data_IF_415203100753
#
_entry.id   IF_415203100753
#
_cell.length_a   1.000
_cell.length_b   1.000
_cell.length_c   1.000
_cell.angle_alpha   90.00
_cell.angle_beta   90.00
_cell.angle_gamma   90.00
#
_symmetry.space_group_name_H-M   'P 1'
#
loop_
_entity.id
_entity.type
_entity.pdbx_description
1 polymer ?
#
# COMPACT_ATOMS: atom_id res chain seq x y z
N UNK A 1 -1.21 -1.98 24.44
CA UNK A 1 -1.45 -0.72 25.06
C UNK A 1 -2.21 -0.78 25.98
N UNK A 2 -1.66 -0.53 27.33
CA UNK A 2 -2.68 -1.00 28.14
C UNK A 2 -3.37 0.46 28.64
N UNK A 3 -3.39 1.41 28.20
CA UNK A 3 -4.04 2.56 27.90
C UNK A 3 -3.71 3.69 26.94
N UNK A 4 -4.79 3.40 25.39
CA UNK A 4 -4.14 4.58 24.48
C UNK A 4 -4.80 5.64 24.55
N UNK A 5 -4.41 6.49 24.13
CA UNK A 5 -4.69 8.08 24.03
C UNK A 5 -6.34 8.29 23.31
N UNK A 6 -6.87 9.16 24.01
CA UNK A 6 -8.10 9.64 23.10
C UNK A 6 -8.35 9.60 21.91
N UNK A 7 -7.01 9.77 20.92
CA UNK A 7 -6.98 10.21 19.66
C UNK A 7 -6.47 8.32 18.93
N UNK A 8 -6.85 7.99 19.94
CA UNK A 8 -6.57 6.12 19.39
C UNK A 8 -7.21 5.86 18.06
N UNK A 9 -8.04 6.21 18.37
CA UNK A 9 -9.28 5.87 16.84
C UNK A 9 -9.44 6.74 15.98
N UNK A 10 -8.69 8.09 16.01
CA UNK A 10 -8.33 8.80 14.74
C UNK A 10 -7.63 8.29 14.06
N UNK A 11 -8.03 8.05 12.68
CA UNK A 11 -7.09 7.03 11.64
C UNK A 11 -5.81 8.39 11.39
N UNK A 12 -6.00 9.82 11.13
CA UNK A 12 -4.60 10.54 11.00
C UNK A 12 -4.09 10.41 12.37
N UNK A 13 -4.15 10.36 13.44
CA UNK A 13 -3.29 9.70 14.77
C UNK A 13 -2.28 8.91 14.04
N UNK A 14 -3.11 7.62 13.42
CA UNK A 14 -2.75 6.62 13.42
C UNK A 14 -1.47 6.72 12.34
N UNK A 15 -2.12 7.49 11.69
CA UNK A 15 -1.02 7.33 10.09
C UNK A 15 0.41 7.85 10.62
N UNK A 16 0.19 9.36 10.97
CA UNK A 16 1.17 10.66 12.29
C UNK A 16 2.19 9.80 13.12
N UNK A 17 1.24 8.06 13.71
CA UNK A 17 2.27 7.75 14.45
C UNK A 17 2.67 5.84 14.37
N UNK A 18 2.73 6.01 12.66
CA UNK A 18 3.42 4.63 12.44
C UNK A 18 4.60 4.38 13.14
N UNK A 19 4.53 3.03 13.57
CA UNK A 19 5.76 2.37 13.86
C UNK A 19 6.53 2.24 12.77
N UNK A 20 7.88 2.31 13.02
CA UNK A 20 8.67 2.50 11.68
C UNK A 20 10.02 2.01 12.29
N UNK A 21 10.46 1.88 13.68
CA UNK A 21 12.03 1.55 14.21
C UNK A 21 11.24 0.87 15.32
N UNK A 22 12.57 0.17 15.64
CA UNK A 22 12.56 -1.19 16.17
C UNK A 22 12.33 -0.58 17.86
N UNK A 23 13.01 0.90 18.46
CA UNK A 23 12.57 0.98 19.74
C UNK A 23 10.81 1.33 19.75
N UNK A 24 10.35 1.51 18.96
CA UNK A 24 8.46 2.13 19.03
C UNK A 24 8.12 0.77 19.06
N UNK A 25 8.33 -0.36 18.26
CA UNK A 25 7.98 -1.82 18.21
C UNK A 25 8.14 -2.53 19.45
N UNK A 26 9.29 -2.39 20.24
CA UNK A 26 9.65 -2.88 21.09
C UNK A 26 9.17 -2.71 22.52
N UNK A 27 8.51 -1.78 22.38
CA UNK A 27 7.18 -1.08 23.74
C UNK A 27 6.38 -1.52 23.36
N UNK A 28 5.55 -2.63 22.21
CA UNK A 28 4.65 -2.68 22.20
C UNK A 28 4.58 -4.25 22.40
N UNK A 29 5.71 -4.86 21.88
CA UNK A 29 5.80 -6.34 21.76
C UNK A 29 7.06 -6.65 22.15
N UNK A 30 7.45 -8.04 22.37
CA UNK A 30 8.53 -8.79 23.14
C UNK A 30 8.89 -9.27 21.07
N UNK A 31 10.28 -8.52 21.08
CA UNK A 31 10.11 -8.93 19.31
C UNK A 31 12.01 -10.08 19.87
N UNK A 32 11.44 -10.87 18.87
CA UNK A 32 12.80 -11.96 18.78
C UNK A 32 13.93 -10.98 17.84
N UNK A 33 14.95 -11.95 18.20
CA UNK A 33 16.61 -11.15 17.90
C UNK A 33 16.69 -11.32 16.67
N UNK A 34 15.84 -12.19 15.70
CA UNK A 34 15.98 -12.21 14.79
C UNK A 34 14.66 -11.35 13.59
N UNK A 35 13.64 -11.09 14.40
CA UNK A 35 13.04 -9.93 14.07
C UNK A 35 13.61 -8.40 14.00
N UNK A 36 14.58 -8.25 14.59
CA UNK A 36 15.19 -7.11 15.00
C UNK A 36 16.28 -7.11 14.09
N UNK A 37 17.31 -7.70 13.76
CA UNK A 37 18.20 -8.30 12.54
C UNK A 37 17.19 -7.95 10.97
N UNK A 38 16.13 -8.66 10.78
CA UNK A 38 15.40 -8.23 9.37
C UNK A 38 15.16 -6.81 9.42
N UNK A 39 14.72 -6.01 10.57
CA UNK A 39 13.61 -4.74 10.54
C UNK A 39 15.38 -3.76 10.08
N UNK A 40 16.50 -4.23 10.87
CA UNK A 40 17.83 -3.41 10.49
C UNK A 40 18.44 -3.69 8.86
N UNK A 41 18.14 -4.52 8.46
CA UNK A 41 18.39 -4.62 7.33
C UNK A 41 17.06 -4.05 6.11
N UNK A 42 16.23 -4.06 6.86
CA UNK A 42 14.83 -3.72 5.69
C UNK A 42 15.10 -2.39 5.02
N UNK A 43 15.57 -1.61 6.33
CA UNK A 43 16.11 -0.13 6.17
C UNK A 43 16.55 0.28 4.52
N UNK A 44 17.17 -1.08 4.28
CA UNK A 44 18.14 -0.86 2.47
C UNK A 44 16.98 -1.49 1.80
N UNK A 45 16.25 -1.95 1.82
CA UNK A 45 15.59 -2.47 0.56
C UNK A 45 13.77 -2.48 0.57
N UNK A 46 13.18 -2.67 2.06
CA UNK A 46 12.13 -2.64 2.16
C UNK A 46 11.77 -1.78 3.55
N UNK A 47 10.84 -0.63 2.93
CA UNK A 47 9.96 -0.04 4.35
C UNK A 47 8.96 -1.07 5.32
N UNK A 48 9.11 -0.90 6.79
CA UNK A 48 8.63 -0.93 7.90
C UNK A 48 7.71 0.35 7.92
N UNK A 49 6.35 -0.24 8.14
CA UNK A 49 5.51 1.08 8.70
C UNK A 49 4.27 -0.10 9.10
N UNK A 50 3.55 0.45 10.61
CA UNK A 50 2.81 -0.69 11.15
C UNK A 50 1.67 0.47 11.65
N UNK A 51 0.78 0.81 11.78
CA UNK A 51 -0.34 1.41 12.65
C UNK A 51 -0.19 0.60 14.06
N UNK A 52 -0.30 1.98 15.02
CA UNK A 52 -0.44 1.92 16.40
C UNK A 52 -1.82 0.70 16.81
N UNK A 53 -2.56 0.90 16.14
CA UNK A 53 -4.13 -0.14 16.06
C UNK A 53 -3.59 -1.40 15.30
N UNK A 54 -3.05 -1.75 14.27
CA UNK A 54 -2.55 -3.25 13.81
C UNK A 54 -1.32 -3.30 14.66
N UNK A 55 -0.43 -2.63 15.67
CA UNK A 55 0.58 -3.97 16.39
C UNK A 55 0.09 -4.16 17.69
N UNK A 56 -0.86 -3.20 18.45
CA UNK A 56 -1.91 -3.02 19.43
C UNK A 56 -2.83 -4.27 19.43
N UNK A 57 -3.30 -5.03 18.25
CA UNK A 57 -3.42 -6.38 18.10
C UNK A 57 -2.80 -8.27 17.89
N UNK A 58 -1.40 -7.43 17.82
CA UNK A 58 -0.59 -7.97 17.85
C UNK A 58 -0.12 -9.37 19.30
N UNK A 59 -0.09 -10.25 19.42
CA UNK A 59 0.33 -11.30 20.78
C UNK A 59 1.69 -10.92 20.62
N UNK A 60 1.82 -10.52 22.18
CA UNK A 60 2.83 -9.89 22.84
C UNK A 60 4.07 -10.69 22.20
N UNK A 61 3.64 -11.73 22.94
CA UNK A 61 4.94 -12.85 23.25
C UNK A 61 4.90 -14.32 22.20
N UNK A 62 3.90 -14.03 21.51
CA UNK A 62 4.01 -15.14 20.39
C UNK A 62 4.33 -14.84 19.11
N UNK A 63 5.65 -15.08 18.81
CA UNK A 63 6.04 -15.00 17.21
C UNK A 63 6.05 -15.59 16.23
N UNK A 64 4.69 -16.76 16.38
CA UNK A 64 4.16 -16.83 15.13
C UNK A 64 2.65 -16.20 15.33
N UNK A 65 2.60 -15.39 15.48
CA UNK A 65 1.20 -14.34 16.11
C UNK A 65 0.60 -14.22 14.30
N UNK A 66 0.21 -14.39 13.85
CA UNK A 66 -0.58 -14.21 12.26
C UNK A 66 -0.36 -12.65 11.76
N UNK A 67 -0.61 -11.90 12.49
CA UNK A 67 -0.65 -10.56 12.73
C UNK A 67 0.54 -9.94 12.40
N UNK A 68 1.49 -10.49 13.33
CA UNK A 68 3.11 -9.87 13.13
C UNK A 68 3.53 -10.44 11.59
N UNK A 69 3.60 -11.46 11.41
CA UNK A 69 3.96 -12.07 10.10
C UNK A 69 3.94 -11.44 8.84
N UNK A 70 2.55 -10.80 9.19
CA UNK A 70 2.08 -10.02 7.86
C UNK A 70 2.64 -8.41 7.99
N UNK A 71 3.37 -8.21 8.77
CA UNK A 71 4.21 -6.47 8.89
C UNK A 71 5.25 -6.29 9.31
N UNK A 72 5.81 -7.50 10.38
CA UNK A 72 7.11 -7.40 10.95
C UNK A 72 8.25 -8.14 9.89
N UNK A 73 9.12 -7.28 9.09
CA UNK A 73 10.10 -7.85 8.36
C UNK A 73 11.04 -9.24 9.17
N UNK A 74 11.10 -10.59 8.02
CA UNK A 74 11.69 -11.25 8.82
C UNK A 74 13.11 -11.70 7.50
N UNK A 75 14.20 -12.37 7.77
CA UNK A 75 15.34 -12.85 7.42
C UNK A 75 15.01 -13.55 5.95
N UNK A 76 14.01 -14.09 5.66
CA UNK A 76 13.60 -15.05 4.18
C UNK A 76 13.40 -13.47 3.01
N UNK A 77 13.02 -12.71 3.62
CA UNK A 77 12.48 -11.31 2.49
C UNK A 77 13.72 -11.00 2.07
N UNK A 78 15.10 -11.43 2.71
CA UNK A 78 16.00 -10.87 1.65
C UNK A 78 16.79 -12.03 0.93
N UNK A 79 16.46 -13.39 1.20
CA UNK A 79 16.62 -14.52 -0.24
C UNK A 79 15.88 -14.30 -1.41
N UNK A 80 16.81 -14.34 -2.78
CA UNK A 80 15.86 -14.25 -3.34
C UNK A 80 15.66 -15.60 -4.42
N UNK A 81 14.75 -16.30 -4.78
CA UNK A 81 15.16 -17.34 -5.89
C UNK A 81 15.00 -16.65 -7.45
N UNK A 82 15.52 -17.97 -8.12
CA UNK A 82 15.43 -17.94 -9.07
C UNK A 82 13.83 -17.88 -10.31
N UNK A 83 12.86 -17.76 -9.30
CA UNK A 83 11.81 -17.66 -9.89
C UNK A 83 10.75 -16.10 -9.43
N UNK A 84 11.80 -15.85 -8.83
CA UNK A 84 11.13 -14.62 -8.69
C UNK A 84 10.88 -13.24 -9.34
N UNK A 85 10.12 -12.45 -9.48
CA UNK A 85 9.94 -11.48 -10.68
C UNK A 85 9.69 -9.96 -9.96
N UNK A 86 10.68 -9.07 -10.33
CA UNK A 86 9.84 -7.56 -9.48
C UNK A 86 8.00 -7.34 -9.94
N UNK A 87 8.26 -7.58 -10.71
CA UNK A 87 6.46 -7.46 -11.11
C UNK A 87 5.83 -9.21 -11.34
N UNK A 88 5.74 -9.48 -10.54
CA UNK A 88 5.13 -11.02 -11.35
C UNK A 88 3.90 -10.59 -11.35
N UNK A 89 3.05 -10.01 -11.34
CA UNK A 89 1.54 -9.37 -11.73
C UNK A 89 1.74 -9.11 -13.67
N UNK A 90 2.94 -8.06 -13.65
CA UNK A 90 3.28 -8.16 -15.41
C UNK A 90 2.44 -6.59 -15.47
N UNK A 91 2.23 -5.89 -14.35
CA UNK A 91 1.52 -4.61 -14.45
C UNK A 91 2.30 -3.22 -15.64
N UNK A 92 3.72 -3.52 -15.41
CA UNK A 92 3.65 -2.44 -16.53
C UNK A 92 3.94 -2.71 -18.03
N UNK A 93 4.23 -3.92 -18.06
CA UNK A 93 3.86 -4.17 -19.56
C UNK A 93 2.48 -3.97 -20.14
N UNK A 94 1.26 -4.31 -18.96
CA UNK A 94 -0.17 -3.67 -19.38
C UNK A 94 -0.10 -2.09 -19.17
N UNK A 95 0.63 -1.53 -18.91
CA UNK A 95 0.78 0.27 -18.77
C UNK A 95 0.51 0.89 -20.05
N UNK A 96 -0.39 1.42 -20.44
CA UNK A 96 -0.79 2.12 -21.59
C UNK A 96 -0.26 3.46 -21.42
N UNK A 97 -0.72 4.52 -20.06
CA UNK A 97 0.06 5.46 -19.52
C UNK A 97 0.41 5.07 -17.91
N UNK A 98 1.24 5.99 -17.47
CA UNK A 98 1.97 6.18 -15.97
C UNK A 98 0.88 5.90 -15.05
N UNK A 99 0.44 4.45 -14.21
CA UNK A 99 0.11 4.68 -13.11
C UNK A 99 -1.80 4.37 -13.60
N UNK A 100 -1.77 3.68 -14.66
CA UNK A 100 -2.67 2.97 -15.47
C UNK A 100 -2.86 1.81 -15.81
N UNK A 101 -3.02 0.68 -15.62
CA UNK A 101 -3.17 -0.91 -15.92
C UNK A 101 -4.27 -1.21 -16.77
N UNK A 102 -4.36 -1.33 -18.34
CA UNK A 102 -5.07 -1.91 -18.74
C UNK A 102 -4.56 -3.75 -19.29
N UNK A 103 -5.23 -4.54 -18.45
CA UNK A 103 -5.31 -5.94 -19.00
C UNK A 103 -6.11 -6.90 -19.53
N UNK A 104 -7.29 -5.96 -19.13
CA UNK A 104 -8.51 -7.31 -19.19
C UNK A 104 -9.13 -5.86 -20.66
N UNK A 105 -10.17 -6.37 -21.39
CA UNK A 105 -10.67 -5.58 -22.02
C UNK A 105 -12.13 -4.60 -21.79
N UNK A 106 -12.32 -4.71 -20.47
CA UNK A 106 -13.24 -3.95 -20.41
C UNK A 106 -13.20 -3.23 -18.92
N UNK A 107 -12.08 -3.14 -18.35
CA UNK A 107 -11.70 -2.98 -17.09
C UNK A 107 -10.19 -2.23 -17.16
N UNK A 108 -10.15 -1.45 -16.20
CA UNK A 108 -8.69 -0.78 -15.67
C UNK A 108 -8.36 -0.72 -14.41
N UNK A 109 -6.87 -0.35 -13.72
CA UNK A 109 -6.49 -0.42 -12.31
C UNK A 109 -5.90 0.73 -12.41
N UNK A 110 -6.52 1.59 -11.87
CA UNK A 110 -5.69 3.33 -11.56
C UNK A 110 -4.96 3.27 -10.26
N UNK A 111 -3.57 3.58 -10.33
CA UNK A 111 -2.86 3.58 -9.11
C UNK A 111 -2.89 4.89 -8.16
N UNK A 112 -3.34 5.47 -7.63
CA UNK A 112 -3.48 6.97 -7.43
C UNK A 112 -2.25 6.98 -6.17
N UNK A 113 -1.79 6.39 -5.56
CA UNK A 113 -1.14 5.99 -4.78
C UNK A 113 -0.02 5.10 -4.51
N UNK A 114 1.15 5.60 -3.83
CA UNK A 114 2.20 4.01 -3.73
C UNK A 114 1.86 3.92 -1.87
N UNK A 115 0.68 4.84 -1.08
CA UNK A 115 1.43 4.93 0.21
C UNK A 115 0.31 3.77 1.02
N UNK A 116 0.36 2.83 2.22
CA UNK A 116 -0.34 2.22 2.59
C UNK A 116 -0.08 2.79 4.33
N UNK A 117 -1.45 2.26 5.10
CA UNK A 117 -1.29 2.97 6.85
C UNK A 117 -0.39 1.78 7.18
N UNK A 118 -0.04 0.66 6.69
CA UNK A 118 0.75 -0.62 6.71
C UNK A 118 0.81 -1.80 5.83
N UNK A 119 2.76 -1.62 5.54
CA UNK A 119 3.45 -1.81 4.82
C UNK A 119 3.27 -3.61 4.63
N UNK A 120 2.46 -4.63 4.39
CA UNK A 120 2.19 -6.03 3.86
C UNK A 120 3.35 -6.27 3.94
N UNK A 121 3.98 -7.90 4.52
CA UNK A 121 5.09 -8.17 4.39
C UNK A 121 4.84 -9.12 2.92
N UNK A 122 3.73 -9.24 2.35
CA UNK A 122 3.33 -10.32 1.42
C UNK A 122 2.75 -9.30 0.20
N UNK A 123 3.66 -7.92 0.17
CA UNK A 123 2.58 -7.06 -1.13
C UNK A 123 2.76 -7.35 -2.19
N UNK A 124 2.28 -7.94 -3.26
CA UNK A 124 2.45 -8.06 -4.56
C UNK A 124 3.19 -6.71 -5.04
N UNK A 125 2.70 -5.27 -4.74
CA UNK A 125 2.95 -4.15 -5.24
C UNK A 125 4.20 -3.34 -4.68
N UNK A 126 5.01 -4.26 -4.11
CA UNK A 126 6.31 -4.37 -2.97
C UNK A 126 7.06 -3.22 -3.73
N UNK A 127 7.54 -3.98 -5.61
CA UNK A 127 8.40 -2.98 -5.88
C UNK A 127 8.06 -1.53 -6.18
N UNK A 128 6.66 -1.00 -6.14
CA UNK A 128 6.12 0.56 -6.15
C UNK A 128 5.95 1.52 -4.67
N UNK A 129 5.35 0.00 -3.73
CA UNK A 129 3.81 0.73 -2.62
C UNK A 129 5.75 1.11 -1.63
N UNK A 130 5.63 2.03 -0.82
CA UNK A 130 6.43 2.99 0.43
C UNK A 130 7.95 3.24 -0.54
N UNK A 131 7.77 2.93 -2.08
CA UNK A 131 9.13 3.88 -2.40
C UNK A 131 9.23 5.28 -2.58
N UNK A 132 8.11 6.06 -2.87
CA UNK A 132 8.03 7.69 -2.91
C UNK A 132 7.08 7.82 -1.80
N UNK A 133 6.29 7.25 -1.89
CA UNK A 133 5.38 7.95 -0.65
C UNK A 133 4.68 9.28 -1.10
N UNK A 134 4.40 9.25 -2.45
CA UNK A 134 3.64 10.40 -2.93
C UNK A 134 2.29 9.84 -3.57
N UNK A 135 1.29 10.80 -4.44
CA UNK A 135 0.12 10.64 -4.61
C UNK A 135 0.53 10.08 -6.07
N UNK A 136 -0.71 10.29 -7.31
CA UNK A 136 -0.54 10.11 -8.70
C UNK A 136 -0.80 11.83 -9.41
N UNK A 137 0.54 12.27 -9.72
CA UNK A 137 0.78 13.69 -10.64
C UNK A 137 -0.86 13.84 -11.41
N UNK A 138 -1.33 15.18 -11.20
CA UNK A 138 -2.59 15.84 -11.71
C UNK A 138 -1.96 15.68 -13.51
N UNK A 139 -0.93 15.68 -13.96
CA UNK A 139 -0.84 15.31 -15.27
C UNK A 139 -0.81 13.61 -15.55
N UNK A 140 -0.64 12.91 -15.14
CA UNK A 140 -0.90 11.20 -15.30
C UNK A 140 -1.96 11.39 -15.19
N UNK A 141 -2.95 11.19 -13.72
CA UNK A 141 -4.16 11.51 -13.51
C UNK A 141 -4.94 11.86 -15.25
N UNK A 142 -4.97 13.06 -15.79
CA UNK A 142 -5.33 13.33 -16.53
C UNK A 142 -4.91 12.72 -18.42
N UNK A 143 -3.91 12.07 -17.81
CA UNK A 143 -3.28 11.00 -19.41
C UNK A 143 -4.51 9.81 -19.30
N UNK A 144 -4.46 9.28 -18.01
CA UNK A 144 -5.57 8.07 -17.76
C UNK A 144 -6.27 8.33 -17.59
N UNK A 145 -7.44 9.42 -17.57
CA UNK A 145 -8.98 9.89 -17.83
C UNK A 145 -8.83 9.96 -19.19
N UNK A 146 -8.07 10.50 -20.03
CA UNK A 146 -8.31 10.69 -21.40
C UNK A 146 -8.39 8.90 -22.14
N UNK A 147 -7.24 8.57 -21.71
CA UNK A 147 -7.04 7.18 -21.97
C UNK A 147 -8.58 6.32 -21.78
N UNK A 148 -8.96 6.29 -20.58
CA UNK A 148 -10.66 5.75 -20.31
C UNK A 148 -11.40 6.57 -21.29
N UNK A 149 -11.49 7.63 -21.35
CA UNK A 149 -12.55 8.61 -22.31
C UNK A 149 -12.63 8.31 -23.68
N UNK A 150 -11.17 7.59 -24.59
CA UNK A 150 -10.98 7.36 -25.73
C UNK A 150 -11.46 6.02 -25.97
N UNK A 151 -11.25 5.32 -25.01
CA UNK A 151 -11.49 4.28 -25.14
C UNK A 151 -12.91 3.32 -24.32
N UNK A 152 -13.72 2.96 -25.54
CA UNK A 152 -15.14 2.70 -25.17
C UNK A 152 -15.68 1.64 -24.52
N UNK A 153 -14.47 0.67 -24.66
CA UNK A 153 -15.02 -0.72 -23.92
C UNK A 153 -15.16 -0.62 -22.94
N UNK A 154 -14.29 0.16 -21.89
CA UNK A 154 -13.97 -0.07 -20.64
C UNK A 154 -15.10 0.70 -19.96
N UNK A 155 -15.80 -0.18 -18.88
CA UNK A 155 -16.87 0.36 -18.47
C UNK A 155 -16.64 0.15 -16.63
N UNK A 156 -15.47 -0.41 -16.56
CA UNK A 156 -15.01 -0.30 -14.79
C UNK A 156 -13.53 -0.08 -14.49
N UNK A 157 -13.58 0.76 -13.49
CA UNK A 157 -12.35 1.28 -13.04
C UNK A 157 -12.02 1.30 -11.91
N UNK A 158 -11.30 0.17 -11.54
CA UNK A 158 -10.68 0.16 -10.21
C UNK A 158 -9.85 1.12 -9.40
N UNK A 159 -10.26 1.77 -8.59
CA UNK A 159 -8.76 2.63 -7.82
C UNK A 159 -8.63 2.09 -7.14
N UNK A 160 -6.80 2.11 -6.91
CA UNK A 160 -6.03 1.58 -5.92
C UNK A 160 -4.66 1.62 -6.35
N UNK A 161 -3.55 1.27 -6.06
CA UNK A 161 -2.30 1.90 -5.55
C UNK A 161 -1.37 0.70 -4.51
N UNK A 162 -1.43 1.62 -3.93
CA UNK A 162 -1.09 1.03 -2.12
C UNK A 162 -2.36 0.90 -1.71
N UNK A 163 -2.64 1.95 -0.77
CA UNK A 163 -4.36 1.82 -0.13
C UNK A 163 -4.60 3.44 -0.57
N UNK A 164 -5.75 3.83 -1.60
CA UNK A 164 -6.31 4.73 -1.94
C UNK A 164 -7.14 5.46 -0.97
N UNK A 165 -7.65 4.51 0.56
CA UNK A 165 -8.43 5.68 1.39
C UNK A 165 -7.24 6.04 2.10
N UNK A 166 -6.56 6.18 1.87
CA UNK A 166 -5.76 7.15 2.45
C UNK A 166 -5.20 8.68 1.89
N UNK A 167 -5.89 8.79 0.51
CA UNK A 167 -5.55 10.48 0.23
C UNK A 167 -6.88 11.25 0.72
N UNK A 168 -7.00 12.11 0.91
CA UNK A 168 -7.83 13.04 1.42
C UNK A 168 -8.79 13.02 0.93
N UNK A 169 -10.44 13.12 1.52
CA UNK A 169 -11.96 12.65 0.69
C UNK A 169 -11.97 13.72 -0.45
N UNK A 170 -11.19 14.96 0.19
CA UNK A 170 -11.51 16.03 -1.67
C UNK A 170 -10.92 15.43 -2.88
N UNK A 171 -9.71 14.82 -2.71
CA UNK A 171 -8.84 13.82 -3.65
C UNK A 171 -9.58 12.67 -4.43
N UNK A 172 -10.42 11.52 -3.17
CA UNK A 172 -10.83 10.74 -3.60
C UNK A 172 -12.25 11.43 -4.37
N UNK A 173 -12.52 12.15 -3.81
CA UNK A 173 -14.08 12.73 -4.85
C UNK A 173 -13.51 13.54 -6.18
N UNK A 174 -12.63 14.35 -6.12
CA UNK A 174 -11.83 14.56 -7.51
C UNK A 174 -12.01 13.51 -8.50
N UNK A 175 -11.30 12.36 -8.48
CA UNK A 175 -11.07 10.78 -8.67
C UNK A 175 -12.16 10.52 -8.99
N UNK A 176 -13.53 10.09 -8.23
CA UNK A 176 -14.68 9.79 -8.68
C UNK A 176 -16.03 10.30 -9.80
N UNK A 177 -16.01 12.17 -9.16
CA UNK A 177 -16.74 12.89 -10.14
C UNK A 177 -15.65 12.96 -11.63
N UNK A 178 -14.61 12.55 -11.73
CA UNK A 178 -13.94 13.18 -12.79
C UNK A 178 -14.28 11.59 -13.87
N UNK A 179 -14.30 10.40 -12.84
CA UNK A 179 -14.29 8.82 -13.66
C UNK A 179 -16.11 9.27 -14.22
N UNK A 180 -17.17 9.72 -13.18
CA UNK A 180 -18.49 9.53 -13.29
C UNK A 180 -19.07 10.67 -14.59
N UNK A 181 -18.05 11.38 -14.85
CA UNK A 181 -18.14 12.10 -16.11
C UNK A 181 -18.38 11.42 -17.61
N UNK A 182 -17.47 10.21 -17.54
CA UNK A 182 -17.50 9.16 -18.64
C UNK A 182 -18.79 8.68 -18.77
N UNK A 183 -19.30 8.92 -19.68
CA UNK A 183 -20.57 8.43 -20.33
C UNK A 183 -20.50 6.81 -20.01
N UNK A 184 -19.10 5.96 -20.92
CA UNK A 184 -20.18 4.43 -20.84
C UNK A 184 -18.97 3.77 -19.64
N UNK A 185 -18.59 4.95 -18.57
CA UNK A 185 -18.39 4.10 -16.93
C UNK A 185 -19.84 3.60 -15.98
N UNK A 186 -19.73 2.40 -15.94
CA UNK A 186 -20.51 1.86 -14.98
C UNK A 186 -20.56 2.03 -13.58
N UNK A 187 -21.39 1.83 -12.87
CA UNK A 187 -21.64 2.44 -11.35
C UNK A 187 -22.34 1.25 -10.79
#
# INVERSE_FOLDING_TARGET
MDNPPDSFFDWKWQLKNRITTIEKLEKIINLTLEEKRAIQNSEKRFKMAITPYFANIMDKNNPECPIRRQCIPSLEEFKTNLNELSDPCGEEKDSPVPGLVHRYPDRVLLLVTDLCATYCRHCTRRRIVGSSETTMSGENFSLALKYIEENKNIRDVLISGGDPLLLPDEKIEFYLKSLRKIEHIEI
#
